data_IF_603510775038
#
_entry.id   IF_603510775038
#
_cell.length_a   1.000
_cell.length_b   1.000
_cell.length_c   1.000
_cell.angle_alpha   90.00
_cell.angle_beta   90.00
_cell.angle_gamma   90.00
#
_symmetry.space_group_name_H-M   'P 1'
#
loop_
_entity.id
_entity.type
_entity.pdbx_description
1 polymer ?
#
# COMPACT_ATOMS: atom_id res chain seq x y z
N UNK A 1 -13.16 13.07 2.19
CA UNK A 1 -13.98 14.10 2.29
C UNK A 1 -13.77 15.61 1.77
N UNK A 2 -14.69 15.96 1.62
CA UNK A 2 -14.85 17.73 1.11
C UNK A 2 -15.44 18.95 1.88
N UNK A 3 -15.08 19.95 1.54
CA UNK A 3 -15.84 20.54 2.68
C UNK A 3 -16.87 20.61 2.98
N UNK A 4 -17.81 20.61 2.35
CA UNK A 4 -19.19 19.77 2.06
C UNK A 4 -19.96 18.88 2.76
N UNK A 5 -19.01 18.17 3.19
CA UNK A 5 -19.03 16.57 4.19
C UNK A 5 -18.96 17.06 5.26
N UNK A 6 -17.45 17.96 5.57
CA UNK A 6 -17.68 18.37 6.94
C UNK A 6 -18.79 19.52 7.43
N UNK A 7 -19.28 20.62 6.80
CA UNK A 7 -20.50 21.09 7.26
C UNK A 7 -21.37 20.66 7.56
N UNK A 8 -21.99 19.21 7.32
CA UNK A 8 -22.57 18.39 7.76
C UNK A 8 -22.56 17.70 9.27
N UNK A 9 -21.39 17.83 9.44
CA UNK A 9 -21.10 16.81 10.30
C UNK A 9 -21.57 17.40 11.61
N UNK A 10 -22.21 16.55 12.67
CA UNK A 10 -22.67 16.87 14.02
C UNK A 10 -22.21 15.91 15.05
N UNK A 11 -22.26 16.46 15.74
CA UNK A 11 -22.02 15.58 17.18
C UNK A 11 -22.38 13.90 17.39
N UNK A 12 -23.86 14.40 17.35
CA UNK A 12 -24.60 12.69 17.09
C UNK A 12 -24.45 12.47 16.03
N UNK A 13 -23.83 12.57 15.22
CA UNK A 13 -23.34 11.61 13.69
C UNK A 13 -21.71 10.86 13.90
N UNK A 14 -21.30 11.83 14.99
CA UNK A 14 -20.05 11.53 14.78
C UNK A 14 -19.97 10.11 15.97
N UNK A 15 -21.37 10.54 16.74
CA UNK A 15 -21.28 9.56 17.90
C UNK A 15 -21.91 8.00 17.10
N UNK A 16 -22.98 8.11 16.38
CA UNK A 16 -23.78 7.18 15.99
C UNK A 16 -22.67 6.70 15.00
N UNK A 17 -21.88 7.45 14.24
CA UNK A 17 -20.65 6.40 13.75
C UNK A 17 -19.69 6.05 14.58
N UNK A 18 -19.39 6.56 15.55
CA UNK A 18 -18.67 5.61 16.66
C UNK A 18 -19.47 4.32 17.47
N UNK A 19 -20.48 4.02 17.56
CA UNK A 19 -21.00 3.56 18.35
C UNK A 19 -21.99 2.21 17.02
N UNK A 20 -21.70 2.34 15.60
CA UNK A 20 -21.25 1.44 14.66
C UNK A 20 -20.44 0.85 14.46
N UNK A 21 -19.38 1.56 14.57
CA UNK A 21 -17.69 1.13 14.49
C UNK A 21 -17.56 -0.18 15.99
N UNK A 22 -18.13 0.21 17.15
CA UNK A 22 -17.76 -0.07 18.61
C UNK A 22 -18.63 -1.55 18.45
N UNK A 23 -18.17 -2.78 17.83
CA UNK A 23 -19.05 -4.03 18.02
C UNK A 23 -17.66 -4.45 18.68
N UNK A 24 -17.88 -5.55 19.97
CA UNK A 24 -17.10 -6.30 20.04
C UNK A 24 -16.93 -7.63 19.45
N UNK A 25 -17.16 -8.20 18.48
CA UNK A 25 -16.82 -9.12 17.59
C UNK A 25 -15.97 -8.62 16.03
N UNK A 26 -15.47 -7.24 16.21
CA UNK A 26 -14.20 -7.29 15.74
C UNK A 26 -13.69 -6.09 16.06
N UNK A 27 -13.48 -6.30 17.78
CA UNK A 27 -12.16 -5.56 18.66
C UNK A 27 -11.30 -6.62 19.02
N UNK A 28 -10.03 -6.80 18.23
CA UNK A 28 -8.59 -6.93 18.44
C UNK A 28 -8.07 -6.44 20.14
N UNK A 29 -7.79 -7.23 21.46
CA UNK A 29 -7.38 -6.23 21.91
C UNK A 29 -5.83 -7.06 22.38
N UNK A 30 -4.78 -5.57 22.02
CA UNK A 30 -2.94 -6.57 22.71
C UNK A 30 -2.66 -6.17 23.46
N UNK A 31 -2.29 -7.41 24.43
CA UNK A 31 -1.85 -7.07 25.83
C UNK A 31 0.11 -7.80 25.81
N UNK A 32 0.98 -6.89 26.26
CA UNK A 32 2.20 -7.12 26.29
C UNK A 32 3.00 -6.31 27.26
N UNK A 33 3.72 -7.34 28.05
CA UNK A 33 4.33 -7.04 29.48
C UNK A 33 4.25 -8.07 30.69
N UNK A 34 4.86 -7.70 31.37
CA UNK A 34 4.58 -8.68 32.69
C UNK A 34 3.60 -8.67 33.53
N UNK A 35 2.60 -9.54 32.85
CA UNK A 35 1.04 -9.33 32.92
C UNK A 35 0.26 -10.79 33.54
N UNK A 36 -0.45 -10.48 34.40
CA UNK A 36 -1.17 -11.74 34.75
C UNK A 36 -2.62 -11.94 33.96
N UNK A 37 -2.58 -13.30 33.22
CA UNK A 37 -3.17 -13.54 32.20
C UNK A 37 -5.18 -13.60 32.64
N UNK A 38 -5.10 -13.97 34.09
CA UNK A 38 -6.51 -14.37 34.67
C UNK A 38 -6.74 -12.64 35.17
N UNK A 39 -5.73 -12.42 35.70
CA UNK A 39 -6.23 -10.68 36.06
C UNK A 39 -6.48 -9.45 34.78
N UNK A 40 -6.21 -9.74 33.96
CA UNK A 40 -6.16 -8.47 32.68
C UNK A 40 -7.81 -9.29 32.21
N UNK A 41 -7.89 -10.71 31.58
CA UNK A 41 -9.20 -11.49 31.46
C UNK A 41 -10.59 -11.26 32.24
N UNK A 42 -10.36 -10.96 33.76
CA UNK A 42 -11.38 -10.70 34.69
C UNK A 42 -11.53 -8.96 34.43
N UNK A 43 -10.33 -8.06 33.99
CA UNK A 43 -10.63 -6.87 33.61
C UNK A 43 -11.59 -6.57 32.67
N UNK A 44 -11.34 -7.23 31.67
CA UNK A 44 -11.94 -7.38 30.15
C UNK A 44 -13.35 -7.47 30.57
N UNK A 45 -13.18 -8.58 30.91
CA UNK A 45 -14.81 -9.36 31.39
C UNK A 45 -15.31 -8.08 32.12
N UNK A 46 -15.18 -7.50 33.12
CA UNK A 46 -15.40 -6.70 34.16
C UNK A 46 -16.27 -5.52 32.99
N UNK A 47 -14.94 -4.55 32.05
CA UNK A 47 -15.31 -3.63 31.57
C UNK A 47 -16.22 -3.89 30.01
N UNK A 48 -15.73 -4.76 29.36
CA UNK A 48 -16.23 -4.55 27.69
C UNK A 48 -17.46 -6.13 27.81
N UNK A 49 -17.15 -7.38 29.06
CA UNK A 49 -18.25 -8.22 28.54
C UNK A 49 -19.34 -7.94 28.75
N UNK A 50 -20.05 -6.46 28.68
CA UNK A 50 -21.23 -6.75 28.97
C UNK A 50 -21.85 -5.59 27.34
N UNK A 51 -20.53 -5.24 26.40
CA UNK A 51 -20.96 -4.60 25.47
C UNK A 51 -22.37 -5.28 24.57
N UNK A 52 -22.89 -4.47 23.96
CA UNK A 52 -23.85 -4.99 23.42
C UNK A 52 -23.07 -4.78 21.48
N UNK A 53 -23.61 -5.56 20.78
CA UNK A 53 -22.80 -5.90 19.80
C UNK A 53 -23.92 -4.95 18.92
N UNK A 54 -23.82 -4.49 17.95
CA UNK A 54 -24.63 -3.81 16.60
C UNK A 54 -25.59 -5.44 16.16
N UNK A 55 -26.64 -5.01 15.86
CA UNK A 55 -27.26 -6.40 15.29
C UNK A 55 -26.46 -7.20 14.03
N UNK A 56 -25.74 -6.11 13.42
CA UNK A 56 -25.16 -6.67 12.02
C UNK A 56 -23.84 -5.90 12.31
N UNK A 57 -22.26 -6.50 11.97
CA UNK A 57 -21.62 -6.23 11.76
C UNK A 57 -21.38 -4.99 10.33
N UNK A 58 -20.65 -3.61 10.65
CA UNK A 58 -20.73 -3.54 9.12
C UNK A 58 -19.93 -3.63 8.16
N UNK A 59 -20.62 -4.46 6.88
CA UNK A 59 -19.70 -4.61 5.74
C UNK A 59 -18.73 -4.27 5.49
N UNK A 60 -17.38 -4.16 5.14
CA UNK A 60 -16.58 -3.53 4.62
C UNK A 60 -17.39 -2.68 3.16
N UNK A 61 -17.11 -1.40 3.27
CA UNK A 61 -17.22 -1.10 2.14
C UNK A 61 -16.23 -1.07 1.11
N UNK A 62 -16.93 -2.31 0.44
CA UNK A 62 -16.65 -3.03 -1.03
C UNK A 62 -16.51 -1.75 -1.88
N UNK A 63 -15.14 -1.12 -2.28
CA UNK A 63 -14.62 -0.08 -3.30
C UNK A 63 -15.11 -0.44 -4.36
N UNK A 64 -15.67 0.43 -4.60
CA UNK A 64 -16.48 0.63 -6.21
C UNK A 64 -16.15 0.18 -7.16
N UNK A 65 -16.81 -0.70 -8.67
CA UNK A 65 -16.28 -1.43 -9.67
C UNK A 65 -14.76 -0.55 -10.07
N UNK A 66 -13.92 -1.68 -10.11
CA UNK A 66 -12.13 -0.68 -11.22
C UNK A 66 -12.87 -0.21 -11.96
N UNK A 67 -12.56 1.53 -11.69
CA UNK A 67 -12.57 2.31 -12.55
C UNK A 67 -11.98 1.78 -14.09
N UNK A 68 -12.41 1.83 -15.04
CA UNK A 68 -11.50 1.74 -16.85
C UNK A 68 -10.23 2.63 -16.51
N UNK A 69 -9.58 2.34 -17.23
CA UNK A 69 -7.96 2.94 -17.24
C UNK A 69 -8.36 4.05 -17.76
N UNK A 70 -7.94 5.20 -17.12
CA UNK A 70 -7.95 6.67 -17.22
C UNK A 70 -6.94 7.14 -17.57
N UNK A 71 -6.56 8.43 -18.16
CA UNK A 71 -5.28 9.50 -18.32
C UNK A 71 -5.32 10.66 -17.33
N UNK A 72 -5.50 11.08 -16.83
CA UNK A 72 -5.70 12.66 -16.34
C UNK A 72 -4.60 13.70 -15.86
N UNK A 73 -5.22 14.81 -16.17
CA UNK A 73 -3.89 15.86 -16.31
C UNK A 73 -4.32 16.89 -15.40
N UNK A 74 -4.18 17.55 -14.15
CA UNK A 74 -4.49 18.48 -13.06
C UNK A 74 -3.39 19.27 -13.26
N UNK A 75 -3.71 20.75 -13.86
CA UNK A 75 -3.39 21.84 -13.48
C UNK A 75 -3.05 22.22 -12.05
N UNK A 76 -1.54 22.25 -11.47
CA UNK A 76 -1.32 22.66 -10.11
C UNK A 76 0.01 23.63 -10.12
N UNK A 77 -0.36 25.20 -9.72
CA UNK A 77 1.07 25.65 -9.51
C UNK A 77 1.68 24.98 -8.33
N UNK A 78 2.99 24.48 -9.14
CA UNK A 78 3.71 23.92 -8.47
C UNK A 78 5.29 23.96 -9.46
N UNK A 79 6.55 23.96 -8.95
CA UNK A 79 8.20 23.63 -9.28
C UNK A 79 8.22 23.03 -9.96
N UNK A 80 7.19 21.82 -9.40
CA UNK A 80 7.45 20.21 -9.85
C UNK A 80 6.35 19.92 -10.67
N UNK A 81 6.56 18.88 -11.97
CA UNK A 81 5.39 17.92 -11.72
C UNK A 81 5.61 16.54 -11.15
N UNK A 82 4.52 15.86 -10.93
CA UNK A 82 4.16 13.98 -10.44
C UNK A 82 4.06 13.80 -11.44
N UNK A 83 4.31 12.46 -11.79
CA UNK A 83 3.57 11.69 -12.86
C UNK A 83 3.77 10.12 -11.99
N UNK A 84 2.54 9.99 -12.38
CA UNK A 84 2.18 8.87 -11.16
C UNK A 84 1.36 7.39 -12.26
N UNK A 85 1.42 6.38 -12.46
CA UNK A 85 0.91 4.90 -13.07
C UNK A 85 0.62 4.28 -11.83
N UNK A 86 -0.89 4.24 -11.63
CA UNK A 86 -1.47 3.37 -10.90
C UNK A 86 -2.16 2.29 -11.27
N UNK A 87 -2.35 0.77 -10.68
CA UNK A 87 -2.85 -0.43 -11.32
C UNK A 87 -3.65 -0.61 -9.62
N UNK A 88 -5.18 -1.51 -10.30
CA UNK A 88 -5.49 -2.10 -9.38
C UNK A 88 -4.24 -3.13 -8.69
N UNK A 89 -5.02 -3.53 -7.03
CA UNK A 89 -3.82 -4.16 -6.42
C UNK A 89 -4.76 -5.49 -5.49
N UNK A 90 -4.19 -5.75 -4.49
CA UNK A 90 -5.12 -6.97 -4.05
C UNK A 90 -5.44 -6.70 -2.62
N UNK A 91 -6.67 -7.37 -1.78
CA UNK A 91 -6.57 -7.37 -0.46
C UNK A 91 -5.27 -7.65 0.43
N UNK A 92 -5.29 -7.20 1.71
CA UNK A 92 -3.97 -7.69 2.44
C UNK A 92 -3.85 -9.10 2.90
N UNK A 93 -5.77 -10.43 2.38
CA UNK A 93 -5.55 -11.22 3.12
C UNK A 93 -5.40 -12.35 1.91
N UNK A 94 -4.87 -11.30 0.50
CA UNK A 94 -5.25 -12.11 -0.67
C UNK A 94 -3.31 -12.70 -0.97
N UNK A 95 -3.19 -14.02 -1.30
CA UNK A 95 -1.74 -14.66 -1.79
C UNK A 95 -0.87 -14.39 -2.49
N UNK A 96 -1.27 -13.37 -3.27
CA UNK A 96 -0.78 -12.73 -4.23
C UNK A 96 -0.20 -11.27 -3.10
N UNK A 97 -0.09 -10.95 -1.76
CA UNK A 97 0.43 -9.71 -1.06
C UNK A 97 1.60 -9.72 -1.30
N UNK A 98 2.39 -11.29 -0.83
CA UNK A 98 3.92 -11.17 -0.41
C UNK A 98 4.45 -11.31 -1.63
N UNK A 99 4.14 -11.71 -2.98
CA UNK A 99 4.68 -11.63 -4.68
C UNK A 99 4.55 -9.69 -4.39
N UNK A 100 3.74 -9.16 -4.56
CA UNK A 100 4.05 -7.86 -5.11
C UNK A 100 4.22 -6.90 -3.58
N UNK A 101 4.33 -7.37 -2.73
CA UNK A 101 5.45 -6.47 -1.48
C UNK A 101 6.81 -7.16 -2.19
N UNK A 102 7.21 -8.28 -2.62
CA UNK A 102 8.81 -8.71 -3.02
C UNK A 102 8.73 -7.72 -4.60
N UNK A 103 7.80 -7.31 -5.62
CA UNK A 103 7.81 -7.03 -6.58
C UNK A 103 7.54 -5.32 -6.30
N UNK A 104 7.06 -4.66 -5.32
CA UNK A 104 7.47 -3.14 -5.30
C UNK A 104 8.73 -3.34 -4.54
N UNK A 105 9.46 -3.75 -3.75
CA UNK A 105 11.03 -3.98 -3.01
C UNK A 105 11.66 -4.01 -4.36
N UNK A 106 11.57 -4.93 -5.40
CA UNK A 106 12.36 -4.94 -6.58
C UNK A 106 12.14 -3.32 -7.33
N UNK A 107 11.21 -2.83 -7.59
CA UNK A 107 11.05 -1.83 -8.26
C UNK A 107 11.71 -0.14 -7.35
N UNK A 108 11.60 -0.54 -6.12
CA UNK A 108 11.35 0.28 -5.15
C UNK A 108 13.00 1.02 -4.59
N UNK A 109 13.18 1.88 -3.67
CA UNK A 109 14.12 2.16 -3.40
C UNK A 109 15.83 2.64 -4.53
N UNK A 110 16.79 3.04 -3.84
CA UNK A 110 17.82 3.25 -4.33
C UNK A 110 18.50 2.12 -5.53
N UNK A 111 18.26 1.01 -4.99
CA UNK A 111 19.15 0.17 -5.63
C UNK A 111 17.74 -0.64 -6.52
N UNK A 112 16.46 0.15 -6.68
CA UNK A 112 15.25 -0.57 -7.28
C UNK A 112 15.01 -0.17 -8.97
N UNK A 113 14.91 -0.61 -9.78
CA UNK A 113 15.07 -0.51 -11.06
C UNK A 113 14.24 0.79 -11.49
N UNK A 114 13.36 1.31 -10.92
CA UNK A 114 12.54 3.24 -10.93
C UNK A 114 13.72 3.60 -10.91
N UNK A 115 14.70 3.64 -9.84
CA UNK A 115 15.30 4.97 -9.14
C UNK A 115 16.88 4.76 -10.64
N UNK A 116 17.15 3.28 -10.94
CA UNK A 116 18.31 3.87 -11.79
C UNK A 116 18.06 3.99 -13.04
N UNK A 117 17.33 3.28 -13.36
CA UNK A 117 16.41 3.66 -14.83
C UNK A 117 16.07 5.41 -14.56
N UNK A 118 15.55 6.01 -14.04
CA UNK A 118 14.75 7.34 -14.31
C UNK A 118 15.76 8.50 -13.81
N UNK A 119 16.50 8.01 -12.50
CA UNK A 119 17.41 8.71 -11.91
C UNK A 119 19.01 8.73 -12.09
N UNK A 120 19.01 7.49 -12.37
CA UNK A 120 20.41 7.27 -12.61
C UNK A 120 21.36 7.01 -14.03
N UNK A 121 20.48 6.99 -14.68
CA UNK A 121 20.79 6.65 -16.32
C UNK A 121 19.71 8.09 -17.01
N UNK A 122 19.06 8.63 -16.46
CA UNK A 122 18.43 9.96 -16.92
C UNK A 122 18.77 10.96 -16.57
N UNK A 123 18.56 10.57 -15.27
CA UNK A 123 18.97 11.60 -14.60
C UNK A 123 17.86 13.02 -14.20
N UNK A 124 16.67 12.17 -14.85
CA UNK A 124 15.44 13.24 -14.67
C UNK A 124 14.53 13.58 -13.42
N UNK A 125 14.65 13.00 -12.48
CA UNK A 125 14.01 13.32 -11.18
C UNK A 125 14.86 12.57 -10.06
N UNK A 126 14.65 13.69 -8.93
CA UNK A 126 15.15 13.55 -7.63
C UNK A 126 14.33 12.43 -6.94
N UNK A 127 12.80 12.17 -6.62
CA UNK A 127 11.92 11.21 -6.37
C UNK A 127 11.47 10.43 -6.93
N UNK A 128 12.01 9.27 -7.16
CA UNK A 128 11.08 8.19 -8.31
C UNK A 128 11.10 6.88 -7.25
N UNK A 129 10.16 6.43 -7.42
CA UNK A 129 9.58 4.78 -7.22
C UNK A 129 8.27 4.56 -6.98
N UNK A 130 7.70 3.51 -6.71
CA UNK A 130 6.58 2.62 -6.29
C UNK A 130 6.72 2.76 -4.91
N UNK A 131 4.92 2.21 -5.09
CA UNK A 131 4.13 1.69 -3.51
C UNK A 131 3.23 0.39 -3.69
N UNK A 132 3.49 0.21 -2.90
CA UNK A 132 2.37 -1.01 -2.65
C UNK A 132 0.68 -0.38 -1.55
N UNK A 133 -0.22 -0.16 -1.79
CA UNK A 133 -1.37 0.01 -0.47
C UNK A 133 -2.10 -1.15 -0.57
N UNK A 134 -2.18 -1.50 0.75
CA UNK A 134 -3.13 -3.11 1.15
C UNK A 134 -4.02 -2.42 2.05
N UNK A 135 -5.57 -3.18 1.79
CA UNK A 135 -6.36 -3.10 2.97
C UNK A 135 -7.20 -4.24 3.11
N UNK A 136 -8.49 -3.85 3.86
CA UNK A 136 -9.34 -4.86 3.92
C UNK A 136 -10.08 -4.88 1.98
N UNK A 137 -10.06 -3.86 1.86
CA UNK A 137 -10.41 -4.31 0.20
C UNK A 137 -9.45 -4.03 -0.68
N UNK A 138 -9.73 -4.64 -1.75
CA UNK A 138 -8.33 -4.32 -2.72
C UNK A 138 -7.76 -2.93 -2.91
N UNK A 139 -6.64 -3.08 -2.83
CA UNK A 139 -5.92 -1.83 -2.80
C UNK A 139 -4.88 -1.23 -4.11
N UNK A 140 -4.27 -0.85 -4.14
CA UNK A 140 -3.28 -0.17 -5.44
C UNK A 140 -2.10 -0.18 -5.59
N UNK A 141 -1.12 -0.24 -6.67
CA UNK A 141 -0.03 -0.25 -6.80
C UNK A 141 -0.07 0.59 -7.23
N UNK A 142 1.11 1.69 -7.31
CA UNK A 142 1.67 2.95 -7.65
C UNK A 142 2.89 3.56 -8.15
N UNK A 143 3.34 3.15 -9.17
CA UNK A 143 4.76 3.86 -9.85
C UNK A 143 4.85 5.58 -9.72
N UNK A 144 5.49 6.22 -9.14
CA UNK A 144 5.78 7.54 -9.45
C UNK A 144 7.06 8.31 -9.66
N UNK A 145 6.97 9.35 -10.26
CA UNK A 145 8.11 10.17 -10.38
C UNK A 145 7.92 12.17 -10.51
N UNK A 146 8.85 12.70 -9.68
CA UNK A 146 8.76 14.18 -9.76
C UNK A 146 9.62 14.65 -10.25
N UNK A 147 9.17 15.91 -11.03
CA UNK A 147 10.50 16.20 -12.14
C UNK A 147 10.09 17.36 -12.83
N UNK A 148 11.27 17.75 -13.59
CA UNK A 148 10.58 19.47 -13.64
C UNK A 148 9.43 19.44 -14.89
N UNK A 149 8.67 20.41 -14.67
CA UNK A 149 7.29 20.56 -15.42
C UNK A 149 7.79 20.15 -16.97
N UNK A 150 8.72 20.41 -17.55
CA UNK A 150 9.26 20.22 -19.23
C UNK A 150 9.46 18.84 -19.61
N UNK A 151 9.79 18.48 -18.27
CA UNK A 151 10.32 16.97 -18.17
C UNK A 151 9.19 15.77 -18.52
N UNK A 152 8.40 16.49 -17.84
CA UNK A 152 6.93 15.20 -17.55
C UNK A 152 6.40 14.59 -18.40
N UNK A 153 6.50 14.89 -19.63
CA UNK A 153 6.09 13.88 -20.43
C UNK A 153 7.10 12.97 -21.44
N UNK A 154 8.36 13.60 -21.03
CA UNK A 154 9.54 12.22 -21.29
C UNK A 154 9.47 11.18 -20.08
N UNK A 155 9.19 11.95 -18.96
CA UNK A 155 9.14 10.53 -17.40
C UNK A 155 7.85 10.07 -17.91
N UNK A 156 6.81 10.04 -18.33
CA UNK A 156 5.74 9.31 -18.82
C UNK A 156 6.20 8.27 -19.38
N UNK A 157 6.96 8.71 -20.65
CA UNK A 157 7.01 7.94 -21.78
C UNK A 157 8.07 6.76 -20.88
N UNK A 158 9.44 7.17 -20.26
CA UNK A 158 10.42 6.38 -20.15
C UNK A 158 9.83 5.02 -18.42
N UNK A 159 9.12 6.10 -18.08
CA UNK A 159 8.06 4.98 -16.99
C UNK A 159 7.55 3.57 -17.72
N UNK A 160 6.82 3.95 -18.82
CA UNK A 160 6.38 2.89 -19.47
C UNK A 160 7.00 2.19 -20.34
N UNK A 161 8.10 2.38 -21.04
CA UNK A 161 9.27 1.83 -21.49
C UNK A 161 10.05 0.48 -20.66
N UNK A 162 10.18 1.31 -19.21
CA UNK A 162 10.80 0.77 -18.48
C UNK A 162 9.65 -0.79 -17.76
N UNK A 163 8.70 -0.39 -17.51
CA UNK A 163 7.53 -1.33 -17.32
C UNK A 163 7.62 -2.41 -18.24
N UNK A 164 7.51 -2.03 -19.91
CA UNK A 164 7.90 -2.91 -20.98
C UNK A 164 8.85 -3.53 -21.17
N UNK A 165 9.69 -2.84 -20.52
CA UNK A 165 11.39 -3.77 -20.45
C UNK A 165 11.05 -4.89 -19.06
N UNK A 166 10.58 -4.32 -18.30
CA UNK A 166 10.19 -5.40 -17.02
C UNK A 166 9.24 -6.91 -17.52
N UNK A 167 8.22 -6.12 -18.28
CA UNK A 167 7.70 -7.58 -18.82
C UNK A 167 8.34 -8.49 -19.51
N UNK A 168 9.30 -7.97 -20.64
CA UNK A 168 9.89 -8.87 -21.13
C UNK A 168 11.41 -9.48 -20.04
N UNK A 169 12.05 -8.76 -19.45
CA UNK A 169 13.13 -9.43 -18.78
C UNK A 169 13.31 -9.82 -17.79
N UNK A 170 12.10 -9.53 -17.00
CA UNK A 170 11.83 -9.57 -15.35
C UNK A 170 12.80 -9.24 -14.89
N UNK A 171 13.11 -9.86 -13.43
CA UNK A 171 14.31 -9.27 -12.58
C UNK A 171 15.01 -10.38 -12.32
N UNK A 172 16.63 -9.77 -12.27
CA UNK A 172 17.76 -10.75 -11.93
C UNK A 172 17.39 -11.37 -10.81
N UNK A 173 18.36 -12.28 -10.07
CA UNK A 173 18.36 -13.56 -9.16
C UNK A 173 18.85 -12.03 -8.15
N UNK A 174 20.38 -11.19 -8.05
CA UNK A 174 20.79 -10.74 -7.34
C UNK A 174 19.82 -9.26 -7.04
N UNK A 175 18.70 -9.37 -7.67
CA UNK A 175 17.99 -7.82 -7.56
C UNK A 175 16.83 -8.85 -6.43
N UNK A 176 16.09 -9.98 -6.92
CA UNK A 176 15.32 -10.61 -6.08
C UNK A 176 15.97 -10.98 -4.60
N UNK A 177 17.03 -11.44 -4.44
CA UNK A 177 17.62 -11.76 -3.25
C UNK A 177 17.69 -10.64 -2.46
N UNK A 178 18.08 -9.19 -3.02
CA UNK A 178 18.59 -8.20 -2.41
C UNK A 178 16.99 -7.56 -1.92
N UNK A 179 15.91 -7.81 -2.79
CA UNK A 179 14.86 -7.45 -2.60
C UNK A 179 13.91 -8.25 -1.11
N UNK A 180 14.54 -9.44 -1.28
CA UNK A 180 13.89 -10.19 0.08
C UNK A 180 15.22 -10.43 1.15
N UNK A 181 15.76 -10.01 0.97
CA UNK A 181 16.91 -9.41 2.31
C UNK A 181 16.47 -7.76 2.69
N UNK A 182 16.02 -7.04 2.27
CA UNK A 182 15.73 -5.47 2.67
C UNK A 182 14.12 -5.98 3.13
N UNK A 183 13.21 -6.70 2.82
CA UNK A 183 12.02 -6.88 3.52
C UNK A 183 11.94 -7.26 4.43
N UNK A 184 13.13 -8.65 4.69
CA UNK A 184 12.78 -9.46 5.84
C UNK A 184 13.77 -8.45 7.00
N UNK A 185 14.87 -7.99 6.51
CA UNK A 185 15.59 -7.05 7.25
C UNK A 185 14.31 -6.10 7.93
N UNK A 186 13.51 -5.06 7.11
CA UNK A 186 12.42 -3.72 7.99
C UNK A 186 11.49 -4.90 8.92
N UNK A 187 11.11 -5.66 8.38
CA UNK A 187 10.81 -6.68 8.94
C UNK A 187 10.80 -6.92 11.04
N UNK A 188 11.95 -7.45 10.77
CA UNK A 188 13.25 -7.74 12.09
C UNK A 188 12.61 -6.49 12.48
N UNK A 189 13.28 -5.80 11.97
CA UNK A 189 13.48 -4.13 13.13
C UNK A 189 11.99 -3.80 13.56
N UNK A 190 11.08 -3.94 12.53
CA UNK A 190 9.95 -3.57 13.42
C UNK A 190 9.27 -4.41 14.45
N UNK A 191 10.17 -5.19 14.22
CA UNK A 191 9.80 -6.45 16.29
C UNK A 191 10.26 -6.00 17.08
N UNK A 192 10.97 -5.33 17.03
CA UNK A 192 12.03 -5.27 18.18
C UNK A 192 11.74 -4.60 19.46
N UNK A 193 10.93 -3.86 19.04
CA UNK A 193 10.61 -3.33 20.73
C UNK A 193 8.99 -4.37 20.95
N UNK A 194 8.70 -3.87 22.38
CA UNK A 194 7.33 -5.01 22.50
C UNK A 194 6.01 -4.27 22.02
N UNK A 195 6.52 -3.18 22.09
CA UNK A 195 4.82 -2.27 21.69
C UNK A 195 5.08 -2.20 20.12
N UNK A 196 5.92 -2.39 19.06
CA UNK A 196 5.94 -2.21 17.84
C UNK A 196 5.70 -4.08 17.40
N UNK A 197 5.95 -4.96 17.83
CA UNK A 197 5.48 -6.09 17.54
C UNK A 197 3.92 -6.55 18.38
N UNK A 198 3.84 -6.05 19.05
CA UNK A 198 1.92 -6.32 19.63
C UNK A 198 1.51 -5.10 18.46
N UNK A 199 1.86 -3.68 18.71
CA UNK A 199 0.68 -3.45 17.25
C UNK A 199 0.76 -4.22 16.23
N UNK A 200 1.73 -4.62 15.47
CA UNK A 200 1.68 -5.54 14.61
C UNK A 200 1.28 -6.53 14.48
N UNK A 201 0.89 -7.56 15.53
CA UNK A 201 -0.08 -8.95 15.80
C UNK A 201 -1.53 -8.46 15.69
N UNK A 202 -1.26 -7.56 16.56
CA UNK A 202 -2.86 -6.90 16.61
C UNK A 202 -3.54 -6.29 15.75
N UNK A 203 -2.40 -6.17 14.69
CA UNK A 203 -2.87 -5.14 13.15
C UNK A 203 -3.56 -6.68 12.33
N UNK A 204 -2.66 -7.50 11.87
CA UNK A 204 -2.52 -8.82 11.37
C UNK A 204 -3.94 -9.33 11.74
N UNK A 205 -4.28 -9.21 13.04
CA UNK A 205 -4.97 -10.31 13.74
C UNK A 205 -6.66 -9.18 13.01
N UNK A 206 -6.59 -8.30 13.30
CA UNK A 206 -7.50 -7.23 13.65
C UNK A 206 -7.75 -7.12 11.68
N UNK A 207 -7.02 -7.11 10.94
CA UNK A 207 -6.92 -7.48 9.35
C UNK A 207 -7.85 -8.30 8.70
N UNK A 208 -7.57 -9.61 9.92
CA UNK A 208 -7.98 -11.25 9.60
C UNK A 208 -6.82 -11.94 8.79
N UNK A 209 -5.28 -11.38 8.78
CA UNK A 209 -4.27 -12.29 8.30
C UNK A 209 -3.89 -13.59 9.10
N UNK A 210 -4.04 -13.09 11.24
CA UNK A 210 -3.97 -13.49 11.79
C UNK A 210 -2.63 -13.41 12.25
N UNK A 211 -2.54 -13.51 13.81
CA UNK A 211 -1.23 -12.92 14.45
C UNK A 211 -0.20 -13.95 13.96
N UNK A 212 -0.37 -14.73 13.68
CA UNK A 212 1.01 -15.71 13.60
C UNK A 212 1.42 -15.38 12.11
N UNK A 213 0.73 -14.93 11.08
CA UNK A 213 1.53 -14.40 9.95
C UNK A 213 2.83 -13.25 10.61
N UNK A 214 3.15 -12.56 11.08
CA UNK A 214 4.18 -11.96 11.72
C UNK A 214 5.28 -12.79 12.14
N UNK A 215 5.47 -14.06 12.38
CA UNK A 215 6.50 -15.00 12.50
C UNK A 215 6.25 -15.70 11.83
N UNK A 216 5.55 -15.96 10.67
CA UNK A 216 5.89 -16.26 9.45
C UNK A 216 6.63 -15.83 7.78
N UNK A 217 6.13 -14.57 8.17
CA UNK A 217 6.32 -13.66 7.17
C UNK A 217 8.06 -13.68 6.24
N UNK A 218 8.91 -13.96 7.01
CA UNK A 218 9.96 -14.22 6.53
C UNK A 218 10.39 -14.98 5.81
N UNK A 219 9.63 -16.41 6.09
CA UNK A 219 9.51 -17.20 5.29
C UNK A 219 8.92 -17.44 3.89
N UNK A 220 7.46 -16.88 4.49
CA UNK A 220 6.70 -16.00 3.37
C UNK A 220 7.36 -15.66 1.99
N UNK A 221 7.84 -14.74 2.53
CA UNK A 221 9.04 -13.64 1.38
C UNK A 221 10.05 -14.67 0.54
N UNK A 222 11.13 -15.62 1.54
CA UNK A 222 11.78 -16.27 1.06
C UNK A 222 11.27 -17.34 0.26
N UNK A 223 9.99 -17.80 0.16
CA UNK A 223 9.28 -18.37 -0.43
C UNK A 223 9.27 -18.18 -2.63
N UNK A 224 9.15 -16.70 -2.42
CA UNK A 224 9.04 -15.87 -4.03
C UNK A 224 9.98 -16.24 -4.78
N UNK A 225 10.01 -16.78 -5.75
CA UNK A 225 11.12 -16.91 -6.96
C UNK A 225 10.96 -15.55 -8.14
N UNK A 226 11.48 -16.01 -8.62
CA UNK A 226 11.36 -14.53 -9.89
C UNK A 226 10.36 -14.83 -11.06
N UNK A 227 10.09 -16.18 -11.26
CA UNK A 227 8.59 -16.65 -12.03
C UNK A 227 7.70 -15.90 -10.90
N UNK A 228 7.62 -16.20 -9.90
CA UNK A 228 6.15 -15.70 -8.88
C UNK A 228 5.82 -14.11 -9.08
N UNK A 229 7.23 -13.33 -9.35
CA UNK A 229 7.75 -12.13 -9.30
C UNK A 229 6.89 -11.48 -10.56
N UNK A 230 7.46 -12.26 -11.42
CA UNK A 230 7.21 -12.19 -13.33
C UNK A 230 5.29 -11.95 -13.70
N UNK A 231 5.11 -13.34 -12.89
CA UNK A 231 3.41 -13.60 -12.62
C UNK A 231 2.53 -12.13 -12.16
N UNK A 232 3.21 -11.96 -11.09
CA UNK A 232 2.31 -10.83 -10.37
C UNK A 232 2.93 -9.71 -11.16
N UNK A 233 3.85 -8.69 -12.04
CA UNK A 233 3.97 -8.21 -12.75
C UNK A 233 3.17 -8.17 -13.85
N UNK A 234 2.78 -9.07 -14.25
CA UNK A 234 2.35 -9.89 -15.46
C UNK A 234 0.51 -9.16 -15.31
N UNK A 235 0.31 -10.00 -14.28
CA UNK A 235 -0.71 -9.93 -13.85
C UNK A 235 -1.68 -8.19 -13.87
N UNK A 236 -0.69 -7.49 -12.56
CA UNK A 236 -1.25 -6.67 -12.16
C UNK A 236 -0.70 -5.22 -12.72
N UNK A 237 0.59 -5.21 -13.70
CA UNK A 237 1.48 -3.89 -14.09
C UNK A 237 0.88 -4.09 -15.51
N UNK A 238 1.25 -5.28 -15.99
CA UNK A 238 0.44 -5.29 -17.44
C UNK A 238 -0.77 -4.47 -18.22
N UNK A 239 -1.66 -5.06 -17.29
CA UNK A 239 -2.93 -4.93 -18.02
C UNK A 239 -3.29 -3.10 -18.74
N UNK A 240 -3.87 -2.89 -19.58
CA UNK A 240 -4.40 -1.87 -20.15
C UNK A 240 -5.22 -1.24 -19.01
N UNK A 241 -5.17 -1.75 -17.49
CA UNK A 241 -6.28 -0.64 -17.15
C UNK A 241 -5.26 0.11 -16.27
N UNK A 242 -3.97 0.49 -16.62
CA UNK A 242 -3.57 1.56 -15.87
C UNK A 242 -4.40 2.70 -15.91
N UNK A 243 -4.22 3.94 -14.45
CA UNK A 243 -4.61 4.83 -14.01
C UNK A 243 -3.37 5.91 -14.54
N UNK A 244 -2.94 7.00 -15.30
CA UNK A 244 -1.97 7.69 -15.64
C UNK A 244 -2.43 8.68 -15.15
N UNK A 245 -1.73 9.80 -13.99
CA UNK A 245 -1.81 10.77 -13.29
C UNK A 245 -1.03 11.90 -13.31
N UNK A 246 -1.02 13.05 -14.32
CA UNK A 246 -0.47 14.09 -14.37
C UNK A 246 -0.34 15.29 -13.42
N UNK A 247 0.20 15.80 -12.23
CA UNK A 247 0.17 17.18 -12.12
C UNK A 247 1.25 18.37 -12.18
N UNK A 248 1.28 19.56 -12.31
CA UNK A 248 2.27 20.46 -12.80
C UNK A 248 1.63 21.67 -13.08
N UNK A 249 2.27 22.54 -13.44
CA UNK A 249 2.54 24.22 -13.91
C UNK A 249 1.63 23.85 -15.53
N UNK A 250 1.65 24.93 -16.23
CA UNK A 250 1.45 25.05 -17.69
C UNK A 250 2.40 23.98 -18.72
N UNK A 251 3.61 24.06 -18.01
CA UNK A 251 4.81 23.56 -18.89
C UNK A 251 4.61 21.98 -19.11
N UNK A 252 4.06 21.71 -17.55
CA UNK A 252 3.80 19.71 -17.71
C UNK A 252 2.54 19.35 -18.45
N UNK A 253 1.43 20.24 -17.76
CA UNK A 253 0.51 19.75 -18.30
C UNK A 253 -0.26 20.22 -19.60
N UNK A 254 0.68 21.61 -20.27
CA UNK A 254 -0.29 21.96 -21.77
C UNK A 254 -1.56 22.89 -22.05
N UNK A 255 -1.71 22.80 -20.33
CA UNK A 255 -3.25 23.42 -19.99
C UNK A 255 -2.53 25.53 -19.38
N UNK A 256 -3.06 25.78 -19.85
CA UNK A 256 -3.04 27.38 -19.43
C UNK A 256 -4.24 27.67 -18.13
N UNK A 257 -3.97 27.70 -17.12
CA UNK A 257 -4.38 27.64 -15.99
C UNK A 257 -5.73 28.85 -16.00
#
# INVERSE_FOLDING_TARGET
GNEQSLSVMTAERAFDFYLRLRNPNSMVIGVAGPIDPDGIEKLLNKNLGKMAAPLEPAEPRMGGHLLPADSRTYFMDREQAVVMVGFPAVAIQHQDRYPLEVLNAVLSGSAGKLYQFIRGEHGLSYVVGSSLSLGIVPGHFLTYAATAPNESQKVKKLLSELLTDIAESGCSAEELELAKAQLSGHHLHALETKSSRLSLLVSEELLGSGWETVFEYPTNIDAIDQAVVQRVFNQYLLPADQHILLTGNSEATGQNG
#
